data_IF_529209563520
#
_entry.id   IF_529209563520
#
_cell.length_a   1.000
_cell.length_b   1.000
_cell.length_c   1.000
_cell.angle_alpha   90.00
_cell.angle_beta   90.00
_cell.angle_gamma   90.00
#
_symmetry.space_group_name_H-M   'P 1'
#
loop_
_entity.id
_entity.type
_entity.pdbx_description
1 polymer ?
#
# COMPACT_ATOMS: atom_id res chain seq x y z
N UNK A 1 51.98 -53.08 23.45
CA UNK A 1 50.15 -52.42 23.71
C UNK A 1 50.60 -51.13 22.26
N UNK A 2 49.98 -51.23 20.90
CA UNK A 2 50.29 -50.49 20.24
C UNK A 2 49.32 -49.34 20.19
N UNK A 3 49.25 -48.50 20.52
CA UNK A 3 48.44 -47.09 20.45
C UNK A 3 48.40 -46.79 19.09
N UNK A 4 47.42 -47.20 18.28
CA UNK A 4 46.48 -47.32 17.13
C UNK A 4 46.48 -45.26 16.82
N UNK A 5 47.34 -44.47 15.41
CA UNK A 5 47.59 -43.54 15.64
C UNK A 5 45.82 -43.45 14.71
N UNK A 6 45.34 -42.04 15.66
CA UNK A 6 44.06 -41.94 15.15
C UNK A 6 44.53 -40.91 13.58
N UNK A 7 43.36 -41.38 12.67
CA UNK A 7 44.20 -40.96 11.15
C UNK A 7 43.70 -39.61 10.97
N UNK A 8 44.47 -38.43 10.82
CA UNK A 8 44.56 -37.08 10.93
C UNK A 8 43.21 -36.53 10.03
N UNK A 9 42.80 -37.00 9.08
CA UNK A 9 41.66 -36.97 8.30
C UNK A 9 40.51 -36.36 9.43
N UNK A 10 40.33 -37.48 10.62
CA UNK A 10 38.89 -36.51 11.29
C UNK A 10 38.97 -35.99 11.82
N UNK A 11 40.26 -34.99 12.23
CA UNK A 11 40.56 -33.60 13.03
C UNK A 11 39.92 -32.53 11.35
N UNK A 12 40.53 -32.36 10.34
CA UNK A 12 40.02 -31.93 9.35
C UNK A 12 39.13 -31.86 9.03
N UNK A 13 38.32 -32.89 9.07
CA UNK A 13 36.56 -33.03 8.98
C UNK A 13 35.87 -32.63 9.90
N UNK A 14 36.24 -32.83 11.25
CA UNK A 14 35.61 -31.42 12.60
C UNK A 14 35.53 -30.18 12.29
N UNK A 15 37.00 -29.59 11.65
CA UNK A 15 37.28 -28.40 11.28
C UNK A 15 36.15 -27.65 10.03
N UNK A 16 35.92 -28.91 8.67
CA UNK A 16 34.85 -28.77 8.41
C UNK A 16 33.58 -28.44 8.25
N UNK A 17 33.04 -29.15 9.34
CA UNK A 17 31.88 -28.67 9.93
C UNK A 17 31.56 -27.54 11.09
N UNK A 18 32.83 -27.24 11.74
CA UNK A 18 32.64 -26.43 12.60
C UNK A 18 32.51 -25.33 11.62
N UNK A 19 33.15 -25.02 10.47
CA UNK A 19 33.31 -23.73 9.39
C UNK A 19 31.58 -24.16 8.72
N UNK A 20 30.96 -25.11 8.87
CA UNK A 20 29.88 -25.21 8.21
C UNK A 20 28.52 -24.97 9.19
N UNK A 21 29.10 -25.23 10.56
CA UNK A 21 27.90 -24.87 11.47
C UNK A 21 28.12 -23.33 11.71
N UNK A 22 28.96 -22.57 12.31
CA UNK A 22 29.33 -21.26 12.20
C UNK A 22 28.72 -20.14 10.72
N UNK A 23 28.44 -21.13 9.51
CA UNK A 23 27.79 -20.25 8.53
C UNK A 23 26.10 -20.51 8.51
N UNK A 24 26.18 -21.58 9.15
CA UNK A 24 23.88 -21.62 9.32
C UNK A 24 23.93 -20.77 10.45
N UNK A 25 24.85 -20.86 11.35
CA UNK A 25 24.07 -19.83 12.81
C UNK A 25 23.92 -18.27 12.41
N UNK A 26 25.42 -17.90 11.38
CA UNK A 26 25.60 -16.85 10.78
C UNK A 26 24.09 -16.33 9.69
N UNK A 27 23.78 -17.38 9.23
CA UNK A 27 22.40 -16.78 8.42
C UNK A 27 21.21 -17.27 9.22
N UNK A 28 20.86 -17.98 9.92
CA UNK A 28 19.86 -18.10 10.83
C UNK A 28 19.66 -16.48 11.50
N UNK A 29 20.76 -15.97 11.94
CA UNK A 29 20.93 -15.03 12.81
C UNK A 29 20.15 -13.45 12.02
N UNK A 30 20.94 -13.37 10.64
CA UNK A 30 20.64 -12.73 9.63
C UNK A 30 19.43 -12.63 9.09
N UNK A 31 18.68 -14.24 8.74
CA UNK A 31 17.86 -14.10 8.49
C UNK A 31 16.45 -14.12 9.84
N UNK A 32 16.76 -14.12 10.93
CA UNK A 32 15.97 -13.81 12.21
C UNK A 32 15.63 -12.20 11.97
N UNK A 33 16.54 -11.34 11.96
CA UNK A 33 16.81 -9.91 11.78
C UNK A 33 16.03 -9.49 10.70
N UNK A 34 16.12 -10.20 9.54
CA UNK A 34 15.15 -9.60 8.65
C UNK A 34 13.53 -9.92 8.72
N UNK A 35 13.52 -11.00 9.27
CA UNK A 35 12.23 -11.42 9.63
C UNK A 35 11.27 -10.57 10.78
N UNK A 36 11.87 -9.86 11.65
CA UNK A 36 11.56 -8.61 12.79
C UNK A 36 11.33 -7.65 11.83
N UNK A 37 12.24 -6.86 11.09
CA UNK A 37 12.66 -5.83 10.33
C UNK A 37 11.23 -5.89 9.49
N UNK A 38 10.86 -7.13 8.54
CA UNK A 38 9.66 -7.16 7.54
C UNK A 38 8.27 -6.97 8.60
N UNK A 39 8.37 -7.77 9.45
CA UNK A 39 7.11 -7.56 10.32
C UNK A 39 6.66 -5.76 10.86
N UNK A 40 8.04 -5.38 11.12
CA UNK A 40 7.16 -3.69 11.17
C UNK A 40 7.37 -3.34 10.05
N UNK A 41 7.81 -3.26 9.13
CA UNK A 41 7.22 -2.18 7.45
C UNK A 41 5.68 -2.97 7.20
N UNK A 42 5.50 -4.62 7.35
CA UNK A 42 4.65 -4.96 7.17
C UNK A 42 3.24 -4.60 8.18
N UNK A 43 3.28 -4.43 9.97
CA UNK A 43 2.76 -3.71 10.09
C UNK A 43 2.69 -2.04 9.88
N UNK A 44 3.52 -1.21 9.00
CA UNK A 44 3.60 0.12 8.91
C UNK A 44 2.46 0.47 7.70
N UNK A 45 2.64 -0.25 6.52
CA UNK A 45 1.84 -0.60 5.43
C UNK A 45 0.51 -0.50 5.65
N UNK A 46 0.31 -1.80 6.22
CA UNK A 46 -1.41 -2.56 6.79
C UNK A 46 -2.05 -0.96 7.40
N UNK A 47 -1.57 -0.38 8.08
CA UNK A 47 -1.65 1.14 9.08
C UNK A 47 -2.12 2.04 8.20
N UNK A 48 -0.95 2.39 7.31
CA UNK A 48 -0.99 3.27 5.84
C UNK A 48 -2.29 2.64 5.04
N UNK A 49 -2.61 1.74 4.75
CA UNK A 49 -3.66 0.68 3.94
C UNK A 49 -4.77 1.30 4.46
N UNK A 50 -5.03 0.98 5.58
CA UNK A 50 -6.20 1.40 6.51
C UNK A 50 -6.73 2.80 6.60
N UNK A 51 -5.85 3.64 6.56
CA UNK A 51 -6.08 5.45 6.52
C UNK A 51 -6.12 5.62 5.35
N UNK A 52 -5.69 5.17 4.20
CA UNK A 52 -5.95 5.50 2.35
C UNK A 52 -7.06 5.15 2.31
N UNK A 53 -7.68 3.70 3.13
CA UNK A 53 -9.06 3.02 2.64
C UNK A 53 -9.99 3.77 3.21
N UNK A 54 -10.08 4.82 4.82
CA UNK A 54 -10.69 5.43 5.24
C UNK A 54 -10.98 6.70 4.39
N UNK A 55 -9.64 7.36 3.43
CA UNK A 55 -9.50 8.67 3.28
C UNK A 55 -10.15 8.42 1.84
N UNK A 56 -10.14 6.99 1.30
CA UNK A 56 -10.85 7.12 -0.40
C UNK A 56 -12.51 6.63 -0.12
N UNK A 57 -12.03 6.28 1.05
CA UNK A 57 -13.91 6.02 1.23
C UNK A 57 -14.69 7.01 1.54
N UNK A 58 -14.27 8.83 2.38
CA UNK A 58 -14.58 9.48 3.02
C UNK A 58 -14.32 10.71 1.24
N UNK A 59 -13.42 10.99 0.60
CA UNK A 59 -13.65 10.99 -0.36
C UNK A 59 -14.67 10.77 -1.49
N UNK A 60 -14.79 9.23 -1.67
CA UNK A 60 -16.30 8.54 -2.19
C UNK A 60 -17.37 9.05 -2.27
N UNK A 61 -17.31 9.53 -0.57
CA UNK A 61 -18.48 10.16 0.36
C UNK A 61 -18.98 11.10 -0.16
N UNK A 62 -17.55 12.18 -0.26
CA UNK A 62 -17.57 13.43 -0.49
C UNK A 62 -18.00 13.69 -2.45
N UNK A 63 -17.60 12.57 -3.54
CA UNK A 63 -17.85 12.63 -4.87
C UNK A 63 -19.23 12.07 -4.75
N UNK A 64 -19.72 11.24 -3.86
CA UNK A 64 -21.04 11.25 -3.97
C UNK A 64 -22.00 12.67 -3.73
N UNK A 65 -21.66 12.44 -2.87
CA UNK A 65 -22.32 14.16 -2.42
C UNK A 65 -22.39 15.76 -3.50
N UNK A 66 -21.05 15.68 -4.62
CA UNK A 66 -20.48 16.32 -5.24
C UNK A 66 -21.45 15.91 -6.61
N UNK A 67 -21.21 15.08 -6.79
CA UNK A 67 -22.05 14.23 -7.80
C UNK A 67 -23.74 14.23 -7.69
N UNK A 68 -23.86 14.51 -6.89
CA UNK A 68 -25.83 14.81 -6.33
C UNK A 68 -26.04 15.85 -7.63
N UNK A 69 -26.62 15.20 -8.90
CA UNK A 69 -26.65 15.55 -9.84
C UNK A 69 -27.72 16.96 -9.69
N UNK A 70 -28.17 16.96 -8.33
CA UNK A 70 -28.80 18.55 -8.03
C UNK A 70 -28.17 19.54 -8.05
N UNK A 71 -26.79 19.94 -7.96
CA UNK A 71 -26.12 21.31 -7.96
C UNK A 71 -25.04 20.84 -9.29
N UNK A 72 -25.13 19.93 -9.95
CA UNK A 72 -24.16 20.28 -11.31
C UNK A 72 -25.64 21.12 -12.54
N UNK A 73 -26.89 20.45 -12.02
CA UNK A 73 -28.10 20.94 -12.67
C UNK A 73 -28.32 22.24 -12.02
N UNK A 74 -28.52 22.99 -11.09
CA UNK A 74 -28.60 23.83 -10.22
C UNK A 74 -27.44 25.10 -10.85
N UNK A 75 -26.22 24.35 -10.91
CA UNK A 75 -24.95 25.84 -11.47
C UNK A 75 -25.03 25.40 -13.16
N UNK A 76 -26.26 24.68 -13.34
CA UNK A 76 -26.28 24.58 -15.38
C UNK A 76 -27.46 25.35 -15.68
N UNK A 77 -28.41 25.52 -14.68
CA UNK A 77 -29.49 26.82 -14.47
C UNK A 77 -28.95 27.55 -14.72
N UNK A 78 -28.16 27.78 -13.22
CA UNK A 78 -27.26 29.37 -13.23
C UNK A 78 -26.62 30.42 -13.88
N UNK A 79 -25.75 29.40 -14.98
CA UNK A 79 -24.64 29.92 -15.48
C UNK A 79 -24.93 29.66 -17.13
N UNK A 80 -25.69 28.80 -17.63
CA UNK A 80 -25.96 28.03 -18.92
C UNK A 80 -27.29 28.24 -19.39
N UNK A 81 -28.77 28.57 -18.61
CA UNK A 81 -29.69 28.45 -19.12
C UNK A 81 -30.51 27.48 -19.40
N UNK A 82 -30.04 25.98 -18.54
CA UNK A 82 -30.41 24.95 -18.66
C UNK A 82 -32.11 24.66 -18.01
N UNK A 83 -32.60 24.13 -19.21
CA UNK A 83 -34.07 23.92 -18.63
C UNK A 83 -34.32 22.68 -17.98
N UNK A 84 -35.39 22.83 -17.05
CA UNK A 84 -36.04 21.69 -16.65
C UNK A 84 -37.01 20.77 -17.90
N UNK A 85 -37.20 19.48 -17.19
CA UNK A 85 -38.23 18.79 -18.37
C UNK A 85 -39.70 19.40 -17.62
N UNK A 86 -40.03 19.95 -19.08
CA UNK A 86 -41.20 20.41 -18.87
C UNK A 86 -40.80 22.31 -19.20
N UNK A 87 -39.98 22.86 -19.44
CA UNK A 87 -39.63 24.68 -19.62
C UNK A 87 -38.92 24.74 -20.27
N UNK A 88 -39.63 25.85 -21.16
CA UNK A 88 -39.18 26.16 -22.25
C UNK A 88 -38.45 27.33 -22.30
N UNK A 89 -37.34 27.53 -22.92
CA UNK A 89 -36.17 29.05 -22.54
C UNK A 89 -36.32 29.85 -23.59
N UNK A 90 -37.14 30.54 -23.44
CA UNK A 90 -37.42 32.39 -24.41
C UNK A 90 -35.72 32.88 -24.35
N UNK A 91 -35.23 33.50 -24.99
CA UNK A 91 -34.31 34.22 -24.94
C UNK A 91 -34.62 35.22 -25.06
N UNK A 92 -34.73 36.65 -24.32
CA UNK A 92 -35.04 37.53 -24.81
C UNK A 92 -34.11 38.43 -25.31
N UNK A 93 -34.44 39.16 -26.64
CA UNK A 93 -33.58 39.99 -27.13
C UNK A 93 -33.04 40.69 -25.80
N UNK A 94 -31.40 41.27 -25.71
CA UNK A 94 -30.62 42.14 -24.99
C UNK A 94 -31.25 43.88 -25.47
N UNK A 95 -31.50 44.42 -25.11
CA UNK A 95 -32.22 45.76 -24.95
C UNK A 95 -31.27 46.41 -24.45
N UNK A 96 -29.95 46.75 -25.10
CA UNK A 96 -28.59 47.58 -25.29
C UNK A 96 -29.38 48.83 -25.44
N UNK A 97 -29.67 49.66 -24.11
CA UNK A 97 -29.62 51.03 -24.09
C UNK A 97 -28.39 51.32 -24.64
#
# INVERSE_FOLDING_TARGET
>A
MAKKKEPRYKKFLGLIYLVISAVLIYTLCVNAYRVVGRKQELARLEERKVGLEKEKKSLSEEVKLLNDDDYAARYARDQYIFPKDGEEVVKLPDTKK
#
